data_IF_798644684279
#
_entry.id   IF_798644684279
#
_cell.length_a   1.000
_cell.length_b   1.000
_cell.length_c   1.000
_cell.angle_alpha   90.00
_cell.angle_beta   90.00
_cell.angle_gamma   90.00
#
_symmetry.space_group_name_H-M   'P 1'
#
loop_
_entity.id
_entity.type
_entity.pdbx_description
1 polymer ?
#
# COMPACT_ATOMS: atom_id res chain seq x y z
N UNK A 1 -3.85 -14.56 4.02
CA UNK A 1 -4.62 -13.88 3.74
C UNK A 1 -4.67 -13.02 5.11
N UNK A 2 -3.80 -12.07 5.22
CA UNK A 2 -3.53 -11.34 6.58
C UNK A 2 -3.62 -9.83 6.69
N UNK A 3 -3.52 -9.48 5.66
CA UNK A 3 -3.81 -7.74 5.94
C UNK A 3 -5.47 -8.00 6.44
N UNK A 4 -5.89 -6.76 7.44
CA UNK A 4 -6.85 -6.57 7.78
C UNK A 4 -7.58 -8.04 8.15
N UNK A 5 -7.10 -9.27 8.56
CA UNK A 5 -7.33 -10.38 9.10
C UNK A 5 -6.97 -10.89 10.26
N UNK A 6 -5.53 -10.72 10.19
CA UNK A 6 -4.67 -11.15 11.47
C UNK A 6 -4.45 -10.12 12.77
N UNK A 7 -4.17 -8.83 12.08
CA UNK A 7 -4.45 -7.84 13.15
C UNK A 7 -5.16 -6.48 11.82
N UNK A 8 -5.22 -4.75 12.16
CA UNK A 8 -6.10 -4.05 11.88
C UNK A 8 -4.47 -3.84 10.93
N UNK A 9 -3.57 -3.85 11.26
CA UNK A 9 -2.53 -3.54 10.78
C UNK A 9 -1.62 -4.62 9.76
N UNK A 10 -2.42 -5.72 9.49
CA UNK A 10 -1.89 -6.87 8.61
C UNK A 10 -1.17 -7.85 9.72
N UNK A 11 -0.35 -8.61 8.81
CA UNK A 11 0.82 -9.48 9.28
C UNK A 11 2.15 -8.73 9.63
N UNK A 12 2.11 -7.89 8.56
CA UNK A 12 3.63 -6.72 9.05
C UNK A 12 3.14 -5.92 10.88
N UNK A 13 2.25 -5.99 11.26
CA UNK A 13 1.90 -5.29 12.27
C UNK A 13 2.18 -6.53 14.03
N UNK A 14 2.16 -7.58 13.32
CA UNK A 14 2.05 -9.19 14.10
C UNK A 14 3.45 -9.63 14.17
N UNK A 15 4.04 -9.51 13.33
CA UNK A 15 5.35 -9.81 13.19
C UNK A 15 6.28 -8.92 13.22
N UNK A 16 5.84 -7.58 13.59
CA UNK A 16 7.11 -6.58 13.72
C UNK A 16 8.11 -6.54 12.68
N UNK A 17 7.32 -6.52 11.64
CA UNK A 17 8.52 -6.45 9.41
C UNK A 17 7.59 -5.14 9.23
N UNK A 18 8.79 -4.32 8.60
CA UNK A 18 8.51 -3.33 7.53
C UNK A 18 8.90 -4.00 6.33
N UNK A 19 7.90 -4.16 5.60
CA UNK A 19 7.34 -4.63 4.49
C UNK A 19 8.13 -3.48 3.33
N UNK A 20 8.99 -3.78 2.12
CA UNK A 20 8.88 -2.43 1.36
C UNK A 20 8.22 -2.39 0.39
N UNK A 21 7.31 -3.04 0.22
CA UNK A 21 5.89 -3.52 -0.49
C UNK A 21 5.13 -4.75 -0.28
N UNK A 22 3.84 -3.97 -0.08
CA UNK A 22 2.55 -4.25 0.36
C UNK A 22 1.52 -4.91 -0.94
N UNK A 23 1.53 -5.96 -0.91
CA UNK A 23 0.13 -6.32 -1.59
C UNK A 23 -0.84 -6.90 -0.90
N UNK A 24 -1.97 -6.41 -1.03
CA UNK A 24 -3.57 -6.08 -0.67
C UNK A 24 -4.88 -6.67 -1.45
N UNK A 25 -5.48 -7.55 -0.92
CA UNK A 25 -6.86 -7.81 -1.71
C UNK A 25 -7.82 -8.72 -0.63
N UNK A 26 -8.89 -9.45 -1.87
CA UNK A 26 -9.85 -9.98 -0.89
C UNK A 26 -10.77 -9.16 -0.01
N UNK A 27 -10.32 -9.09 1.52
CA UNK A 27 -11.19 -8.82 2.37
C UNK A 27 -11.51 -6.99 2.22
N UNK A 28 -10.00 -6.21 1.96
CA UNK A 28 -10.00 -5.05 1.27
C UNK A 28 -11.26 -4.44 0.29
N UNK A 29 -11.79 -5.47 -0.52
CA UNK A 29 -12.79 -5.17 -1.42
C UNK A 29 -14.54 -5.40 -0.99
N UNK A 30 -14.29 -6.08 0.14
CA UNK A 30 -15.82 -5.86 1.08
C UNK A 30 -16.88 -6.93 -0.16
N UNK A 31 -16.50 -7.39 -0.82
CA UNK A 31 -17.22 -8.71 -1.31
C UNK A 31 -16.85 -8.22 -3.17
N UNK A 32 -16.10 -6.76 -3.11
CA UNK A 32 -16.29 -6.70 -4.62
C UNK A 32 -14.87 -6.88 -4.99
N UNK A 33 -14.76 -7.10 -6.32
CA UNK A 33 -13.11 -7.44 -7.38
C UNK A 33 -12.35 -6.22 -6.53
N UNK A 34 -11.46 -6.21 -6.04
CA UNK A 34 -10.50 -5.21 -5.60
C UNK A 34 -9.36 -5.65 -5.45
N UNK A 35 -8.21 -4.86 -5.67
CA UNK A 35 -6.85 -5.26 -5.44
C UNK A 35 -5.92 -4.01 -4.78
N UNK A 36 -5.19 -3.71 -4.11
CA UNK A 36 -4.38 -2.45 -3.63
C UNK A 36 -2.97 -2.95 -3.49
N UNK A 37 -1.92 -2.02 -3.88
CA UNK A 37 -0.40 -2.25 -3.79
C UNK A 37 0.37 -1.12 -3.12
N UNK A 38 1.03 -0.95 -2.19
CA UNK A 38 1.44 0.15 -1.34
C UNK A 38 2.81 0.07 -0.64
N UNK A 39 3.79 0.48 -0.33
CA UNK A 39 5.18 0.15 0.05
C UNK A 39 5.84 1.86 0.26
N UNK A 40 7.06 1.62 0.60
CA UNK A 40 8.62 3.29 0.98
C UNK A 40 8.01 3.97 -0.18
N UNK A 41 7.35 5.04 -0.13
CA UNK A 41 7.88 6.60 -0.94
C UNK A 41 8.54 6.25 -2.04
N UNK A 42 9.67 5.72 -1.99
CA UNK A 42 10.76 5.75 -2.91
C UNK A 42 10.30 5.15 -3.86
N UNK A 43 10.07 3.65 -3.23
CA UNK A 43 9.50 2.74 -4.48
C UNK A 43 8.43 3.00 -5.31
N UNK A 44 7.58 3.54 -4.81
CA UNK A 44 6.03 3.87 -5.34
C UNK A 44 6.00 5.09 -6.46
N UNK A 45 7.46 5.74 -5.75
CA UNK A 45 7.82 6.45 -6.90
C UNK A 45 8.26 6.63 -8.29
N UNK A 46 8.27 5.27 -8.90
CA UNK A 46 8.67 4.77 -10.12
C UNK A 46 7.60 3.95 -10.24
N UNK A 47 6.24 4.10 -9.82
CA UNK A 47 4.86 3.12 -10.43
C UNK A 47 3.96 4.55 -10.99
N UNK A 48 3.61 3.61 -12.16
CA UNK A 48 2.82 4.60 -13.09
C UNK A 48 1.57 5.15 -13.13
N UNK A 49 0.88 4.39 -11.35
CA UNK A 49 -0.16 4.59 -11.14
C UNK A 49 -0.37 5.98 -9.80
N UNK A 50 0.73 6.48 -9.57
CA UNK A 50 0.97 7.98 -8.84
C UNK A 50 -0.27 8.42 -9.21
N UNK A 51 -1.13 8.88 -8.20
CA UNK A 51 -1.87 9.81 -8.48
C UNK A 51 -1.10 11.72 -9.02
N UNK A 52 -1.34 11.69 -10.10
CA UNK A 52 -0.64 13.21 -10.61
C UNK A 52 0.22 13.85 -9.99
N UNK A 53 1.23 14.37 -9.21
CA UNK A 53 1.83 15.28 -8.61
C UNK A 53 1.68 16.65 -9.90
N UNK A 54 0.55 16.90 -10.20
CA UNK A 54 0.47 18.15 -10.85
C UNK A 54 0.18 19.68 -10.14
N UNK A 55 1.52 19.31 -9.48
CA UNK A 55 1.17 21.25 -8.68
C UNK A 55 2.30 21.21 -7.38
N UNK A 56 3.07 20.58 -7.48
CA UNK A 56 4.76 20.68 -6.54
C UNK A 56 5.42 20.73 -7.32
N UNK A 57 5.51 22.56 -7.68
CA UNK A 57 7.00 23.35 -7.40
C UNK A 57 7.81 23.31 -6.59
N UNK A 58 9.14 22.32 -7.75
CA UNK A 58 10.28 22.35 -6.06
C UNK A 58 10.95 23.48 -6.54
N UNK A 59 10.38 24.61 -5.50
CA UNK A 59 10.99 25.58 -5.01
C UNK A 59 11.95 25.34 -3.57
N UNK A 60 13.01 25.33 -3.92
CA UNK A 60 14.33 24.96 -2.97
C UNK A 60 14.37 23.56 -2.88
#
# INVERSE_FOLDING_TARGET
MTGFRVALGGAQAHYDVEPDLTCLGKIIGGGMPVGAFGGRGEIMENSPDRPGLSGRNPVR
#
